data_IF_536920483550
#
_entry.id   IF_536920483550
#
_cell.length_a   1.000
_cell.length_b   1.000
_cell.length_c   1.000
_cell.angle_alpha   90.00
_cell.angle_beta   90.00
_cell.angle_gamma   90.00
#
_symmetry.space_group_name_H-M   'P 1'
#
loop_
_entity.id
_entity.type
_entity.pdbx_description
1 polymer ?
#
# COMPACT_ATOMS: atom_id res chain seq x y z
N UNK A 1 -9.35 5.44 47.33
CA UNK A 1 -8.56 5.38 45.91
C UNK A 1 -9.23 6.14 45.27
N UNK A 2 -8.42 7.37 45.12
CA UNK A 2 -9.05 8.45 43.64
C UNK A 2 -8.91 7.66 42.01
N UNK A 3 -9.76 7.96 41.35
CA UNK A 3 -10.05 7.51 40.07
C UNK A 3 -8.86 7.99 39.17
N UNK A 4 -8.11 7.68 38.75
CA UNK A 4 -7.40 8.24 37.30
C UNK A 4 -7.94 8.84 36.24
N UNK A 5 -8.64 10.06 36.74
CA UNK A 5 -8.79 10.48 34.68
C UNK A 5 -8.13 10.78 33.84
N UNK A 6 -6.86 10.70 33.85
CA UNK A 6 -6.54 10.71 32.86
C UNK A 6 -6.26 9.36 32.10
N UNK A 7 -6.28 8.22 32.91
CA UNK A 7 -6.53 7.04 32.44
C UNK A 7 -7.98 6.39 31.77
N UNK A 8 -8.59 7.21 32.43
CA UNK A 8 -10.06 7.31 31.89
C UNK A 8 -10.23 7.74 30.73
N UNK A 9 -9.97 9.10 30.63
CA UNK A 9 -9.90 9.74 29.37
C UNK A 9 -8.95 9.36 28.04
N UNK A 10 -7.94 8.55 28.24
CA UNK A 10 -7.17 7.59 27.85
C UNK A 10 -8.57 6.25 27.03
N UNK A 11 -9.08 5.80 27.97
CA UNK A 11 -9.72 4.70 27.59
C UNK A 11 -11.15 5.30 26.94
N UNK A 12 -11.60 6.49 27.70
CA UNK A 12 -12.89 7.06 26.37
C UNK A 12 -12.29 7.55 25.13
N UNK A 13 -11.38 8.04 25.26
CA UNK A 13 -10.56 7.76 23.66
C UNK A 13 -10.72 7.13 23.19
N UNK A 14 -10.34 5.71 23.59
CA UNK A 14 -9.69 4.58 22.56
C UNK A 14 -11.45 4.28 22.59
N UNK A 15 -12.27 4.40 23.00
CA UNK A 15 -13.77 4.03 22.94
C UNK A 15 -14.57 4.97 21.94
N UNK A 16 -14.24 5.88 21.59
CA UNK A 16 -14.57 6.62 20.90
C UNK A 16 -13.61 6.68 19.47
N UNK A 17 -12.10 6.33 19.56
CA UNK A 17 -11.85 6.04 18.16
C UNK A 17 -12.48 4.63 17.87
N UNK A 18 -12.67 3.18 18.17
CA UNK A 18 -13.48 2.28 18.30
C UNK A 18 -14.95 2.70 17.49
N UNK A 19 -15.78 3.57 18.05
CA UNK A 19 -16.70 4.00 17.36
C UNK A 19 -16.97 4.86 16.29
N UNK A 20 -15.68 5.74 15.87
CA UNK A 20 -15.59 6.62 14.57
C UNK A 20 -15.17 5.87 13.68
N UNK A 21 -14.14 4.94 14.09
CA UNK A 21 -13.33 4.15 12.75
C UNK A 21 -13.60 2.65 12.93
N UNK A 22 -14.66 2.26 12.50
CA UNK A 22 -14.97 0.96 12.15
C UNK A 22 -14.67 0.41 10.75
N UNK A 23 -13.73 1.43 9.77
CA UNK A 23 -13.03 1.45 8.69
C UNK A 23 -11.59 1.56 8.74
N UNK A 24 -10.59 0.59 8.72
CA UNK A 24 -9.14 0.84 8.85
C UNK A 24 -8.65 1.83 7.69
N UNK A 25 -7.35 2.07 8.02
CA UNK A 25 -6.57 3.30 7.05
C UNK A 25 -7.15 3.38 5.63
N UNK A 26 -7.42 4.40 5.08
CA UNK A 26 -8.67 4.41 3.65
C UNK A 26 -6.91 4.54 2.98
N UNK A 27 -6.52 3.92 2.08
CA UNK A 27 -5.93 3.73 0.91
C UNK A 27 -6.11 5.28 0.00
N UNK A 28 -4.73 5.54 -0.25
CA UNK A 28 -4.84 7.31 -0.49
C UNK A 28 -4.46 6.80 -2.49
N UNK A 29 -5.68 7.31 -2.93
CA UNK A 29 -5.51 7.93 -4.47
C UNK A 29 -4.72 8.62 -5.02
N UNK A 30 -3.64 8.64 -5.38
CA UNK A 30 -2.91 9.93 -5.79
C UNK A 30 -3.54 10.65 -6.91
N UNK A 31 -4.11 11.81 -6.93
CA UNK A 31 -4.52 12.89 -7.85
C UNK A 31 -3.57 13.12 -8.92
N UNK A 32 -3.84 13.75 -9.87
CA UNK A 32 -2.91 13.81 -10.83
C UNK A 32 -2.34 15.25 -10.76
N UNK A 33 -1.32 15.61 -10.96
CA UNK A 33 -0.15 17.04 -10.40
C UNK A 33 1.26 16.56 -9.10
N UNK A 34 0.44 17.38 -8.38
CA UNK A 34 1.67 17.55 -7.07
C UNK A 34 0.74 17.51 -5.95
N UNK A 35 0.60 16.41 -4.80
CA UNK A 35 0.63 16.43 -3.77
C UNK A 35 1.87 16.13 -2.74
N UNK A 36 1.50 17.11 -1.68
CA UNK A 36 2.41 17.33 -0.31
C UNK A 36 2.28 16.11 0.85
N UNK A 37 3.02 14.93 0.88
CA UNK A 37 2.59 14.18 2.08
C UNK A 37 3.63 13.95 3.09
N UNK A 38 3.34 13.79 3.91
CA UNK A 38 4.56 13.43 5.29
C UNK A 38 4.13 11.55 5.52
N UNK A 39 5.31 11.02 5.12
CA UNK A 39 5.54 9.88 6.51
C UNK A 39 5.22 9.82 7.69
N UNK A 40 4.69 8.69 7.99
CA UNK A 40 4.39 8.53 9.31
C UNK A 40 5.64 7.53 9.85
N UNK A 41 5.41 8.04 11.32
CA UNK A 41 6.80 7.08 12.13
C UNK A 41 6.10 5.64 12.25
N UNK A 42 6.90 4.62 12.14
CA UNK A 42 6.31 2.89 12.46
C UNK A 42 7.41 3.02 13.89
N UNK A 43 6.36 2.12 14.70
CA UNK A 43 6.74 1.64 15.80
C UNK A 43 8.11 0.88 15.80
N UNK A 44 8.34 0.10 15.08
CA UNK A 44 9.31 -0.81 14.36
C UNK A 44 10.43 -0.47 13.59
N UNK A 45 10.39 1.08 13.10
CA UNK A 45 11.65 1.58 12.64
C UNK A 45 11.33 1.38 11.19
N UNK A 46 10.79 0.59 10.70
CA UNK A 46 10.37 1.08 9.87
C UNK A 46 9.03 0.84 8.83
N UNK A 47 8.46 2.35 7.85
CA UNK A 47 7.42 2.61 7.61
C UNK A 47 6.90 2.11 6.10
N UNK A 48 8.08 1.54 5.56
CA UNK A 48 7.75 1.08 3.99
C UNK A 48 7.23 -0.35 4.03
N UNK A 49 6.35 -0.72 4.34
CA UNK A 49 5.89 -2.05 4.50
C UNK A 49 5.89 -3.27 2.93
N UNK A 50 6.61 -4.10 2.79
CA UNK A 50 6.58 -4.96 1.87
C UNK A 50 5.55 -5.62 1.47
N UNK A 51 5.03 -6.13 -0.07
CA UNK A 51 3.44 -6.99 -0.58
C UNK A 51 4.07 -7.45 -1.84
N UNK A 52 3.52 -8.84 -1.78
CA UNK A 52 3.67 -9.33 -3.28
C UNK A 52 2.49 -9.57 -3.48
N UNK A 53 2.13 -9.06 -4.74
CA UNK A 53 0.68 -9.73 -5.04
C UNK A 53 1.02 -10.25 -6.77
N UNK A 54 -0.45 -10.84 -7.15
CA UNK A 54 -0.34 -11.47 -8.50
C UNK A 54 -1.22 -10.72 -9.03
N UNK A 55 -1.58 -10.21 -9.53
CA UNK A 55 -2.49 -9.84 -10.62
C UNK A 55 -3.16 -10.39 -12.22
N UNK A 56 -3.56 -9.90 -12.95
CA UNK A 56 -3.95 -10.64 -14.44
C UNK A 56 -4.44 -12.10 -14.60
N UNK A 57 -5.00 -12.65 -13.06
CA UNK A 57 -5.00 -13.69 -12.81
C UNK A 57 -6.98 -13.77 -12.05
N UNK A 58 -7.23 -14.73 -13.46
CA UNK A 58 -9.06 -14.57 -12.91
C UNK A 58 -9.53 -13.10 -13.10
N UNK A 59 -10.75 -13.12 -12.51
CA UNK A 59 -11.70 -12.06 -12.16
C UNK A 59 -11.05 -10.86 -11.00
N UNK A 60 -10.25 -11.77 -10.28
CA UNK A 60 -9.84 -10.68 -8.93
C UNK A 60 -8.65 -9.49 -9.41
N UNK A 61 -9.16 -8.80 -9.34
CA UNK A 61 -7.95 -7.25 -8.35
C UNK A 61 -6.84 -7.50 -8.60
N UNK A 62 -6.13 -8.80 -7.76
CA UNK A 62 -4.80 -9.12 -7.02
C UNK A 62 -5.40 -9.28 -5.99
N UNK A 63 -4.42 -10.37 -5.72
CA UNK A 63 -4.32 -10.84 -3.88
C UNK A 63 -2.89 -11.23 -4.03
N UNK A 64 -2.81 -11.33 -2.35
CA UNK A 64 -1.28 -11.38 -2.02
C UNK A 64 -0.35 -12.83 -2.67
N UNK A 65 0.48 -13.19 -2.89
CA UNK A 65 1.29 -13.90 -3.22
C UNK A 65 1.35 -14.97 -2.06
N UNK A 66 0.88 -16.05 -1.58
CA UNK A 66 1.51 -16.93 -1.12
C UNK A 66 2.38 -17.35 -0.22
N UNK A 67 3.23 -17.47 -2.02
CA UNK A 67 4.72 -18.00 -1.96
C UNK A 67 5.48 -16.96 -0.95
N UNK A 68 5.60 -15.87 -1.78
CA UNK A 68 6.31 -14.74 -1.23
C UNK A 68 6.07 -14.11 -0.13
N UNK A 69 5.04 -13.71 0.37
CA UNK A 69 4.29 -13.26 1.21
C UNK A 69 4.70 -14.07 2.99
N UNK A 70 4.43 -15.41 2.88
CA UNK A 70 3.78 -16.20 3.65
C UNK A 70 4.95 -17.49 3.68
N UNK A 71 5.51 -17.89 2.55
CA UNK A 71 6.84 -18.64 2.16
C UNK A 71 5.96 -20.39 1.66
N UNK A 72 4.43 -20.02 1.41
CA UNK A 72 3.84 -21.20 1.23
C UNK A 72 3.56 -21.69 -0.15
N UNK A 73 3.11 -22.43 -0.10
CA UNK A 73 2.71 -23.04 -1.98
C UNK A 73 1.69 -21.99 -2.59
N UNK A 74 2.17 -22.03 -4.14
CA UNK A 74 1.34 -20.70 -4.55
C UNK A 74 1.29 -21.61 -6.34
N UNK A 75 0.31 -22.07 -6.26
CA UNK A 75 -0.04 -22.44 -7.77
C UNK A 75 0.34 -21.57 -9.00
N UNK A 76 0.11 -20.09 -9.12
CA UNK A 76 0.76 -19.25 -10.12
C UNK A 76 1.71 -19.25 -10.09
N UNK A 77 2.60 -18.90 -9.07
CA UNK A 77 4.15 -19.02 -9.07
C UNK A 77 4.91 -20.20 -9.62
N UNK A 78 4.04 -21.38 -9.13
CA UNK A 78 5.01 -22.48 -9.93
C UNK A 78 4.75 -22.81 -11.29
N UNK A 79 3.12 -22.55 -11.96
CA UNK A 79 3.10 -21.99 -13.11
C UNK A 79 4.08 -21.25 -13.74
N UNK A 80 3.89 -19.76 -13.67
CA UNK A 80 5.10 -19.00 -13.89
C UNK A 80 6.18 -19.75 -14.31
N UNK A 81 7.21 -20.33 -13.31
CA UNK A 81 8.04 -21.43 -13.32
C UNK A 81 7.93 -21.94 -14.41
N UNK A 82 7.13 -23.07 -14.69
CA UNK A 82 7.00 -24.04 -16.41
C UNK A 82 7.05 -23.54 -16.88
N UNK A 83 6.19 -22.16 -17.59
CA UNK A 83 6.23 -21.02 -18.25
C UNK A 83 7.79 -20.85 -19.16
N UNK A 84 8.32 -20.16 -17.78
CA UNK A 84 9.90 -19.91 -17.90
C UNK A 84 10.79 -20.88 -18.74
N UNK A 85 10.66 -22.25 -18.16
CA UNK A 85 11.24 -23.24 -18.42
C UNK A 85 10.77 -23.54 -20.15
N UNK A 86 9.83 -23.49 -20.15
CA UNK A 86 9.16 -23.87 -22.07
C UNK A 86 10.24 -22.56 -22.61
N UNK A 87 10.34 -21.68 -22.07
CA UNK A 87 11.24 -21.04 -23.52
C UNK A 87 10.89 -19.99 -24.42
N UNK A 88 9.89 -20.63 -25.17
CA UNK A 88 9.45 -19.75 -26.16
C UNK A 88 8.68 -17.94 -26.01
N UNK A 89 8.60 -17.55 -26.79
CA UNK A 89 8.35 -16.30 -26.48
C UNK A 89 6.83 -15.92 -26.21
N UNK A 90 6.20 -16.73 -26.20
CA UNK A 90 4.55 -16.50 -25.89
C UNK A 90 4.41 -17.25 -24.58
N UNK A 91 5.19 -18.27 -23.93
CA UNK A 91 5.37 -19.03 -22.87
C UNK A 91 5.73 -17.71 -21.95
N UNK A 92 6.68 -16.82 -22.19
CA UNK A 92 7.59 -16.23 -21.58
C UNK A 92 6.78 -14.20 -21.40
N UNK A 93 6.07 -14.32 -22.67
CA UNK A 93 4.94 -13.26 -21.97
C UNK A 93 4.03 -13.20 -21.57
N UNK A 94 3.65 -14.45 -21.24
CA UNK A 94 2.57 -15.13 -20.16
C UNK A 94 3.32 -15.27 -18.90
N UNK A 95 4.25 -15.83 -18.95
CA UNK A 95 5.33 -15.55 -17.60
C UNK A 95 5.09 -14.29 -17.06
N UNK A 96 5.52 -13.54 -17.60
CA UNK A 96 5.78 -11.76 -17.68
C UNK A 96 4.86 -11.41 -16.96
N UNK A 97 3.21 -11.35 -17.22
CA UNK A 97 2.18 -10.96 -17.67
C UNK A 97 1.58 -11.80 -15.39
N UNK A 98 1.77 -12.69 -15.74
CA UNK A 98 1.34 -13.75 -14.13
C UNK A 98 2.45 -13.23 -13.29
N UNK A 99 3.26 -12.70 -13.31
CA UNK A 99 4.36 -12.85 -12.40
C UNK A 99 4.12 -12.19 -11.34
N UNK A 100 4.30 -12.60 -9.82
CA UNK A 100 3.99 -11.48 -8.57
C UNK A 100 4.60 -10.47 -9.06
N UNK A 101 4.13 -9.54 -8.54
CA UNK A 101 4.77 -7.73 -8.21
C UNK A 101 4.72 -7.04 -7.09
N UNK A 102 5.62 -6.66 -7.04
CA UNK A 102 6.11 -6.23 -5.47
C UNK A 102 5.49 -4.66 -5.62
N UNK A 103 5.15 -4.52 -4.30
CA UNK A 103 4.65 -3.36 -4.05
C UNK A 103 4.62 -3.07 -2.41
N UNK A 104 4.32 -1.85 -2.42
CA UNK A 104 5.21 -1.12 -1.05
C UNK A 104 3.83 -0.33 -0.38
N UNK A 105 3.66 -0.21 0.96
CA UNK A 105 2.67 0.58 1.76
C UNK A 105 2.83 1.09 2.89
N UNK A 106 3.00 2.44 2.75
CA UNK A 106 3.69 3.31 3.63
C UNK A 106 2.65 4.27 4.41
N UNK A 107 2.26 4.55 5.43
CA UNK A 107 1.42 5.58 6.54
C UNK A 107 1.59 6.85 5.87
N UNK A 108 1.21 7.87 5.60
CA UNK A 108 1.04 8.92 5.24
C UNK A 108 0.30 10.20 6.23
N UNK A 109 -0.01 11.28 6.27
CA UNK A 109 -0.33 12.49 5.88
C UNK A 109 -0.32 12.81 4.46
N UNK A 110 -2.01 13.36 3.76
CA UNK A 110 -1.58 14.46 3.40
C UNK A 110 -2.06 16.16 3.44
N UNK A 111 -0.93 16.45 2.97
CA UNK A 111 -0.74 18.12 3.50
C UNK A 111 -2.04 18.96 3.05
N UNK A 112 -3.03 19.43 3.99
CA UNK A 112 -4.20 19.86 3.63
C UNK A 112 -5.45 19.19 4.10
N UNK A 113 -5.24 17.78 4.23
CA UNK A 113 -5.83 16.86 5.13
C UNK A 113 -6.10 16.26 6.07
N UNK A 114 -5.25 16.83 7.05
CA UNK A 114 -4.73 16.38 7.82
C UNK A 114 -5.78 16.11 9.05
N UNK A 115 -6.89 16.29 8.80
CA UNK A 115 -7.97 15.95 9.67
C UNK A 115 -8.50 14.47 9.45
N UNK A 116 -8.49 14.16 8.06
CA UNK A 116 -9.20 12.64 7.49
C UNK A 116 -8.08 12.05 8.32
N UNK A 117 -6.98 12.17 8.92
CA UNK A 117 -5.99 10.82 9.62
C UNK A 117 -5.04 10.71 8.27
N UNK A 118 -4.72 9.02 9.22
CA UNK A 118 -3.57 8.44 7.94
C UNK A 118 -4.32 7.92 6.91
N UNK A 119 -3.81 7.93 6.07
CA UNK A 119 -4.02 7.14 4.26
C UNK A 119 -3.13 6.25 4.36
N UNK A 120 -2.98 5.44 3.19
CA UNK A 120 -2.05 4.31 3.11
C UNK A 120 -1.94 4.60 1.94
N UNK A 121 -1.00 5.25 1.44
CA UNK A 121 -0.07 4.90 0.08
C UNK A 121 0.92 3.79 -0.17
N UNK A 122 -0.01 3.57 -1.60
CA UNK A 122 0.86 1.73 -1.75
C UNK A 122 1.52 2.69 -3.73
N UNK A 123 2.98 2.18 -3.59
CA UNK A 123 3.52 2.06 -4.69
C UNK A 123 4.72 1.05 -5.17
N UNK A 124 5.38 1.68 -6.18
CA UNK A 124 6.13 0.42 -6.89
C UNK A 124 7.62 0.48 -6.26
N UNK A 125 8.40 -0.73 -6.66
CA UNK A 125 9.63 -0.85 -6.35
C UNK A 125 10.87 0.18 -6.69
N UNK A 126 9.95 0.95 -8.33
CA UNK A 126 11.26 2.27 -8.09
C UNK A 126 10.73 3.74 -7.73
N UNK A 127 9.65 3.74 -7.19
CA UNK A 127 9.23 4.38 -5.92
C UNK A 127 10.22 4.56 -4.74
N UNK A 128 9.77 3.00 -4.59
CA UNK A 128 10.92 2.53 -3.19
C UNK A 128 11.99 2.99 -3.02
N UNK A 129 12.76 2.74 -4.20
CA UNK A 129 14.02 2.96 -4.03
C UNK A 129 14.43 4.52 -4.00
N UNK A 130 13.97 5.42 -4.50
CA UNK A 130 13.82 7.00 -3.85
C UNK A 130 13.83 6.80 -2.82
N UNK A 131 12.38 6.55 -2.36
CA UNK A 131 12.54 6.74 -1.15
C UNK A 131 13.55 6.34 0.15
N UNK A 132 14.54 5.27 -0.48
CA UNK A 132 15.42 4.45 0.26
C UNK A 132 16.89 5.82 0.24
N UNK A 133 16.80 6.30 -1.36
CA UNK A 133 17.82 7.51 -1.38
C UNK A 133 17.87 8.70 -0.39
N UNK A 134 16.63 8.58 -0.09
CA UNK A 134 16.55 9.78 0.73
C UNK A 134 16.63 9.59 1.92
N UNK A 135 16.15 8.56 2.46
CA UNK A 135 16.22 8.34 3.80
C UNK A 135 17.91 8.06 4.45
N UNK A 136 18.57 7.28 3.42
CA UNK A 136 19.82 7.01 3.15
C UNK A 136 20.86 8.27 3.05
N UNK A 137 20.27 9.40 3.02
CA UNK A 137 20.78 10.81 2.09
C UNK A 137 21.20 11.61 3.58
N UNK A 138 22.38 11.70 4.19
CA UNK A 138 22.46 12.37 5.81
C UNK A 138 22.34 13.88 5.93
N UNK A 139 21.91 14.23 4.50
CA UNK A 139 21.43 15.69 4.67
C UNK A 139 19.82 16.36 4.99
N UNK A 140 19.14 15.22 4.76
CA UNK A 140 17.64 14.88 5.26
C UNK A 140 17.24 14.25 6.33
N UNK A 141 18.36 13.90 7.24
CA UNK A 141 17.92 13.02 8.18
C UNK A 141 16.80 11.85 8.43
N UNK A 142 15.95 11.89 9.60
CA UNK A 142 14.95 11.42 9.33
C UNK A 142 13.97 11.87 8.49
N UNK A 143 13.03 11.50 7.47
CA UNK A 143 11.99 11.54 6.79
C UNK A 143 10.48 11.41 7.36
N UNK A 144 10.86 10.70 8.26
CA UNK A 144 9.50 10.13 9.47
C UNK A 144 9.33 11.03 10.64
N UNK A 145 10.63 11.63 10.85
CA UNK A 145 10.97 12.18 12.57
C UNK A 145 9.11 13.16 12.78
N UNK A 146 8.48 12.74 13.84
CA UNK A 146 7.35 14.03 14.18
C UNK A 146 7.83 15.55 14.00
N UNK A 147 8.98 15.78 14.68
CA UNK A 147 9.13 17.08 15.13
C UNK A 147 10.10 17.85 13.96
N UNK A 148 10.78 17.14 12.99
CA UNK A 148 11.89 17.83 12.32
C UNK A 148 12.23 16.86 10.82
N UNK A 149 11.20 16.42 10.96
CA UNK A 149 11.10 15.41 9.34
C UNK A 149 10.78 15.99 8.40
N UNK A 150 10.97 15.84 7.20
CA UNK A 150 10.14 15.75 5.69
C UNK A 150 9.72 15.52 5.11
N UNK A 151 8.73 16.81 4.29
CA UNK A 151 7.20 16.39 4.03
C UNK A 151 7.68 16.30 2.65
N UNK A 152 7.06 15.36 1.59
CA UNK A 152 7.94 15.02 0.83
C UNK A 152 6.25 15.19 -0.57
N UNK A 153 6.75 16.06 -1.85
CA UNK A 153 6.37 16.36 -3.14
C UNK A 153 5.94 15.22 -3.92
N UNK A 154 4.95 14.26 -4.06
CA UNK A 154 4.57 13.74 -5.10
C UNK A 154 3.88 14.03 -6.13
N UNK A 155 4.66 14.00 -7.35
CA UNK A 155 3.93 13.90 -8.29
C UNK A 155 3.57 12.52 -9.64
N UNK A 156 2.28 13.38 -9.68
CA UNK A 156 2.08 11.96 -10.58
C UNK A 156 0.99 12.66 -11.61
N UNK A 157 0.90 11.45 -12.77
CA UNK A 157 0.57 11.86 -14.01
C UNK A 157 1.13 11.44 -15.51
N UNK A 158 0.35 11.74 -16.08
CA UNK A 158 1.03 11.27 -17.31
C UNK A 158 1.75 11.76 -18.26
N UNK A 159 3.32 12.17 -18.59
CA UNK A 159 3.67 12.61 -19.42
C UNK A 159 3.35 12.95 -20.72
N UNK A 160 3.76 13.90 -21.93
CA UNK A 160 3.94 13.27 -23.06
C UNK A 160 4.40 12.40 -23.55
N UNK A 161 3.66 11.81 -24.54
CA UNK A 161 4.60 10.44 -25.14
C UNK A 161 4.69 9.05 -24.71
N UNK A 162 4.13 9.40 -23.29
CA UNK A 162 4.34 7.95 -22.70
C UNK A 162 3.03 6.98 -22.31
N UNK A 163 3.21 6.06 -22.31
CA UNK A 163 2.10 4.96 -22.45
C UNK A 163 1.43 5.22 -20.99
N UNK A 164 2.00 5.11 -19.95
CA UNK A 164 1.61 5.30 -18.62
C UNK A 164 1.77 5.83 -17.79
N UNK A 165 1.00 7.13 -16.67
CA UNK A 165 1.39 7.63 -15.64
C UNK A 165 2.41 7.49 -14.70
N UNK A 166 3.79 8.31 -14.60
CA UNK A 166 5.00 7.96 -13.18
C UNK A 166 4.23 8.59 -12.40
N UNK A 167 5.18 8.14 -10.96
CA UNK A 167 5.37 8.62 -9.77
C UNK A 167 6.62 9.05 -9.53
N UNK A 168 6.96 10.11 -9.19
CA UNK A 168 8.15 10.86 -8.79
C UNK A 168 8.12 11.55 -7.23
N UNK A 169 9.27 11.40 -6.36
CA UNK A 169 9.01 11.94 -4.98
C UNK A 169 10.35 12.99 -5.01
N UNK A 170 9.82 14.08 -4.54
CA UNK A 170 11.14 15.20 -4.26
C UNK A 170 10.78 15.65 -2.95
N UNK A 171 12.01 15.72 -1.79
CA UNK A 171 11.86 16.07 -0.63
C UNK A 171 11.64 17.55 -0.75
N UNK A 172 10.89 18.35 0.26
CA UNK A 172 11.15 19.81 0.53
C UNK A 172 12.34 19.66 1.02
N UNK A 173 12.81 21.34 1.37
CA UNK A 173 13.93 21.55 1.94
C UNK A 173 13.72 22.15 3.21
N UNK A 174 12.84 22.33 3.94
CA UNK A 174 12.66 22.59 5.07
C UNK A 174 12.29 21.57 6.34
N UNK A 175 12.70 20.70 6.78
CA UNK A 175 11.85 20.19 8.16
C UNK A 175 10.78 21.11 8.39
N UNK A 176 9.54 20.88 8.87
CA UNK A 176 8.45 20.85 9.87
C UNK A 176 8.06 19.73 10.55
N UNK A 177 7.57 19.79 11.55
CA UNK A 177 6.45 19.12 12.36
C UNK A 177 5.27 18.46 11.93
N UNK A 178 5.32 17.04 12.21
CA UNK A 178 4.01 16.22 11.80
C UNK A 178 2.85 16.91 11.79
N UNK A 179 2.52 17.79 13.40
CA UNK A 179 1.47 18.61 13.02
C UNK A 179 1.62 19.20 14.21
N UNK A 180 0.92 20.72 14.31
CA UNK A 180 0.85 21.24 15.80
C UNK A 180 -0.19 21.42 16.73
N UNK A 181 -0.89 20.17 16.58
CA UNK A 181 -2.10 20.23 17.26
C UNK A 181 -1.71 18.56 17.85
N UNK A 182 -1.76 18.68 18.97
CA UNK A 182 -1.53 17.44 19.98
C UNK A 182 -2.19 16.20 20.09
N UNK A 183 -3.17 16.62 20.11
CA UNK A 183 -4.58 15.76 20.10
C UNK A 183 -4.39 14.75 18.57
N UNK A 184 -4.33 15.60 17.35
CA UNK A 184 -4.08 15.08 16.44
C UNK A 184 -3.03 13.85 16.38
N UNK A 185 -1.85 14.51 17.04
CA UNK A 185 -0.59 13.72 16.88
C UNK A 185 -0.57 12.80 17.59
N UNK A 186 -0.92 12.38 18.75
CA UNK A 186 -1.18 11.65 19.41
C UNK A 186 -2.10 10.35 18.67
N UNK A 187 -3.04 10.98 18.06
CA UNK A 187 -3.83 9.96 17.26
C UNK A 187 -2.89 9.14 16.18
N UNK A 188 -2.33 10.23 15.52
CA UNK A 188 -1.68 9.61 14.04
C UNK A 188 -0.38 8.94 14.21
N UNK A 189 0.10 9.10 15.52
CA UNK A 189 1.52 8.53 16.10
C UNK A 189 0.87 6.95 17.00
N UNK A 190 -0.31 7.37 17.50
CA UNK A 190 -0.76 5.96 18.67
C UNK A 190 -1.52 5.09 18.01
N UNK A 191 -1.68 5.57 16.32
CA UNK A 191 -2.40 4.59 15.86
C UNK A 191 -1.69 3.60 15.31
N UNK A 192 -2.06 2.19 15.11
CA UNK A 192 -1.65 1.28 15.39
C UNK A 192 -2.19 0.25 14.46
N UNK A 193 -1.52 0.20 13.00
CA UNK A 193 -2.04 -0.20 11.69
C UNK A 193 -1.49 -2.03 11.19
N UNK A 194 -2.70 -2.73 11.82
CA UNK A 194 -2.39 -3.64 11.24
C UNK A 194 -2.52 -3.78 9.84
N UNK A 195 -0.81 -3.90 9.59
CA UNK A 195 -0.91 -4.44 8.21
C UNK A 195 -1.44 -5.95 7.71
N UNK A 196 -1.33 -6.79 8.59
CA UNK A 196 -1.81 -8.26 8.18
C UNK A 196 -3.35 -8.52 7.77
N UNK A 197 -3.86 -7.49 8.43
CA UNK A 197 -5.62 -7.24 8.23
C UNK A 197 -5.60 -6.56 6.73
N UNK A 198 -5.26 -5.75 6.06
CA UNK A 198 -5.08 -4.69 5.34
C UNK A 198 -5.58 -5.57 3.86
N UNK A 199 -4.94 -6.75 3.91
CA UNK A 199 -5.51 -7.50 2.87
C UNK A 199 -5.52 -8.81 2.75
N UNK A 200 -7.03 -9.29 1.96
CA UNK A 200 -7.24 -10.66 2.31
C UNK A 200 -6.01 -11.99 1.95
N UNK A 201 -5.89 -12.35 2.62
CA UNK A 201 -5.33 -14.19 2.67
C UNK A 201 -5.67 -15.10 2.04
N UNK A 202 -5.53 -15.57 0.63
CA UNK A 202 -6.06 -16.74 0.18
C UNK A 202 -5.24 -17.82 0.09
N UNK A 203 -5.96 -18.99 0.65
CA UNK A 203 -5.36 -20.10 1.26
C UNK A 203 -4.67 -20.97 -0.19
N UNK A 204 -3.50 -21.43 -0.15
CA UNK A 204 -2.99 -21.88 -1.05
C UNK A 204 -4.38 -23.47 -2.48
N UNK A 205 -4.67 -23.82 -1.93
CA UNK A 205 -6.18 -24.15 -2.74
C UNK A 205 -7.32 -23.32 -3.55
N UNK A 206 -7.41 -22.57 -2.71
CA UNK A 206 -8.12 -20.75 -2.91
C UNK A 206 -7.38 -20.13 -4.61
N UNK A 207 -5.88 -20.44 -4.78
CA UNK A 207 -5.14 -20.08 -5.31
C UNK A 207 -4.98 -20.81 -6.72
N UNK A 208 -5.03 -22.08 -6.13
CA UNK A 208 -5.55 -23.03 -7.05
C UNK A 208 -6.41 -22.63 -8.04
N UNK A 209 -7.57 -22.62 -7.37
CA UNK A 209 -9.40 -22.89 -7.85
C UNK A 209 -8.57 -21.26 -8.76
N UNK A 210 -8.39 -19.92 -8.46
CA UNK A 210 -8.35 -18.87 -9.30
C UNK A 210 -7.87 -19.15 -10.53
N UNK A 211 -5.90 -19.74 -10.35
CA UNK A 211 -5.51 -20.38 -11.66
C UNK A 211 -6.33 -21.37 -12.26
N UNK A 212 -6.98 -22.17 -12.20
CA UNK A 212 -8.08 -23.25 -12.76
C UNK A 212 -8.85 -22.75 -13.72
N UNK A 213 -9.91 -21.80 -12.90
CA UNK A 213 -10.36 -20.71 -13.99
C UNK A 213 -9.92 -20.24 -14.67
N UNK A 214 -9.23 -19.45 -14.33
CA UNK A 214 -7.97 -18.50 -15.35
C UNK A 214 -7.50 -19.01 -16.59
N UNK A 215 -7.34 -20.33 -16.71
CA UNK A 215 -6.67 -21.92 -17.56
C UNK A 215 -7.89 -21.81 -18.79
N UNK A 216 -9.08 -22.37 -17.97
CA UNK A 216 -10.12 -22.42 -18.43
C UNK A 216 -11.07 -21.42 -19.31
N UNK A 217 -11.34 -20.58 -19.04
CA UNK A 217 -11.59 -19.16 -19.78
C UNK A 217 -13.05 -19.12 -19.12
N UNK A 218 -13.22 -19.76 -17.91
CA UNK A 218 -14.57 -19.70 -17.08
C UNK A 218 -14.81 -18.01 -16.90
N UNK A 219 -13.32 -17.38 -17.07
CA UNK A 219 -13.79 -15.57 -16.13
C UNK A 219 -14.19 -14.51 -17.73
N UNK A 220 -14.69 -15.41 -18.80
CA UNK A 220 -15.01 -14.52 -19.83
C UNK A 220 -16.65 -14.04 -20.47
N UNK A 221 -17.06 -14.89 -18.84
CA UNK A 221 -18.58 -15.10 -19.30
C UNK A 221 -19.63 -14.58 -18.29
N UNK A 222 -19.02 -13.13 -17.32
CA UNK A 222 -19.75 -12.86 -16.38
C UNK A 222 -19.25 -11.18 -16.47
N UNK A 223 -19.77 -10.40 -17.19
CA UNK A 223 -19.44 -8.77 -17.90
C UNK A 223 -21.31 -8.83 -18.00
N UNK A 224 -21.90 -9.03 -16.69
CA UNK A 224 -23.25 -8.36 -16.85
C UNK A 224 -23.57 -8.28 -15.09
N UNK A 225 -23.92 -7.23 -14.42
CA UNK A 225 -24.58 -7.11 -12.98
C UNK A 225 -24.12 -7.95 -11.62
N UNK A 226 -22.71 -7.17 -11.06
CA UNK A 226 -23.33 -6.42 -9.74
C UNK A 226 -22.47 -5.74 -9.54
N UNK A 227 -22.80 -4.16 -9.04
CA UNK A 227 -22.31 -2.89 -8.52
C UNK A 227 -21.84 -3.66 -6.68
N UNK A 228 -20.60 -3.70 -6.30
CA UNK A 228 -21.00 -3.65 -4.94
C UNK A 228 -19.26 -3.65 -4.63
N UNK A 229 -18.37 -1.91 -4.59
CA UNK A 229 -17.52 -1.92 -4.21
C UNK A 229 -16.28 -2.49 -3.38
N UNK A 230 -15.09 -2.71 -4.00
CA UNK A 230 -14.16 -2.68 -3.05
C UNK A 230 -12.93 -2.80 -4.73
N UNK A 231 -12.52 -1.51 -4.94
CA UNK A 231 -11.65 -0.87 -5.96
C UNK A 231 -10.43 -0.69 -4.95
N UNK A 232 -9.33 -1.89 -4.84
CA UNK A 232 -8.23 -1.19 -5.01
C UNK A 232 -7.85 -1.38 -5.99
N UNK A 233 -7.35 0.09 -5.95
CA UNK A 233 -7.05 1.09 -6.94
C UNK A 233 -5.81 0.41 -7.63
N UNK A 234 -5.86 0.23 -9.12
CA UNK A 234 -4.98 -0.24 -10.57
C UNK A 234 -4.33 1.40 -10.04
N UNK A 235 -2.80 1.09 -9.65
CA UNK A 235 -2.03 1.40 -9.35
C UNK A 235 -1.02 1.10 -11.00
N UNK A 236 -1.27 1.81 -11.78
CA UNK A 236 -0.91 1.79 -13.31
C UNK A 236 0.72 1.25 -13.06
N UNK A 237 1.31 0.37 -13.90
CA UNK A 237 2.63 0.30 -14.44
C UNK A 237 3.37 1.71 -14.56
#
# INVERSE_FOLDING_TARGET
>A
MAIDLKAMRAKLSQLNAKGANSAGPKFWKIPDGESVVRVLPAKDGDPFKEFHFHYNVGKENGFLCPKKNFGEKCAVCEFVAKLYKEGDDESRGLAKNLSSRQRFVTPIIVRGEEKEGAKLWTYSKKVYESLLQLVLNPDYGDIADEKEGIDLVITYGKAAGMLFPTTSVTPRRKSSPLTTDRDLLDELVGAEIDFAALFERKTSDQVSQILDRHLLGDDKEEVVKEGGKSEIGRAHV
#
